data_IF_154857220878
#
_entry.id   IF_154857220878
#
_cell.length_a   1.000
_cell.length_b   1.000
_cell.length_c   1.000
_cell.angle_alpha   90.00
_cell.angle_beta   90.00
_cell.angle_gamma   90.00
#
_symmetry.space_group_name_H-M   'P 1'
#
loop_
_entity.id
_entity.type
_entity.pdbx_description
1 polymer ?
#
# COMPACT_ATOMS: atom_id res chain seq x y z
N UNK A 1 -6.97 19.78 -2.75
CA UNK A 1 -5.20 20.63 -2.90
C UNK A 1 -4.38 18.77 -2.85
N UNK A 2 -4.74 18.56 -4.04
CA UNK A 2 -3.62 16.94 -4.15
C UNK A 2 -2.64 16.33 -4.65
N UNK A 3 -1.84 18.02 -4.68
CA UNK A 3 -0.69 17.99 -5.36
C UNK A 3 0.26 16.93 -5.54
N UNK A 4 0.41 16.88 -4.18
CA UNK A 4 1.72 16.26 -4.53
C UNK A 4 2.17 15.00 -4.90
N UNK A 5 0.92 14.12 -4.75
CA UNK A 5 0.91 12.64 -5.26
C UNK A 5 0.84 12.48 -6.83
N UNK A 6 0.03 13.43 -7.40
CA UNK A 6 -0.09 13.68 -9.02
C UNK A 6 1.13 14.05 -9.24
N UNK A 7 1.96 15.60 -9.06
CA UNK A 7 2.97 15.64 -9.27
C UNK A 7 4.55 14.19 -9.05
N UNK A 8 4.30 13.23 -8.74
CA UNK A 8 4.85 12.23 -7.74
C UNK A 8 4.98 11.18 -9.31
N UNK A 9 3.23 10.87 -9.69
CA UNK A 9 3.07 10.79 -10.76
C UNK A 9 3.43 10.56 -12.13
N UNK A 10 3.56 12.30 -12.28
CA UNK A 10 4.19 12.58 -13.38
C UNK A 10 5.81 12.82 -13.27
N UNK A 11 6.32 12.31 -12.50
CA UNK A 11 7.94 12.65 -12.27
C UNK A 11 8.73 10.92 -12.61
N UNK A 12 7.71 9.99 -12.75
CA UNK A 12 7.98 8.49 -12.70
C UNK A 12 7.48 8.09 -14.37
N UNK A 13 8.40 7.39 -15.42
CA UNK A 13 8.08 7.03 -16.33
C UNK A 13 7.20 5.78 -16.64
N UNK A 14 7.15 5.86 -17.72
CA UNK A 14 5.82 4.59 -17.49
C UNK A 14 6.40 3.28 -17.52
N UNK A 15 8.35 3.35 -17.86
CA UNK A 15 8.74 2.15 -17.66
C UNK A 15 9.23 1.73 -16.13
N UNK A 16 9.26 2.80 -15.61
CA UNK A 16 8.96 2.52 -13.64
C UNK A 16 7.75 2.44 -13.41
N UNK A 17 6.87 2.94 -13.76
CA UNK A 17 5.69 2.73 -13.08
C UNK A 17 5.02 0.77 -13.69
N UNK A 18 5.90 0.70 -14.51
CA UNK A 18 5.16 -0.86 -15.01
C UNK A 18 6.16 -1.75 -14.06
N UNK A 19 7.73 -1.53 -14.05
CA UNK A 19 8.40 -1.88 -13.10
C UNK A 19 7.35 -2.07 -11.83
N UNK A 20 7.85 -0.95 -10.78
CA UNK A 20 6.56 -1.00 -9.74
C UNK A 20 5.34 -1.89 -9.93
N UNK A 21 4.48 -1.72 -10.68
CA UNK A 21 3.20 -2.72 -10.92
C UNK A 21 3.60 -4.31 -10.41
N UNK A 22 4.47 -4.60 -11.34
CA UNK A 22 5.21 -5.87 -11.24
C UNK A 22 5.92 -6.30 -9.77
N UNK A 23 6.11 -5.88 -9.11
CA UNK A 23 6.74 -5.57 -7.76
C UNK A 23 5.62 -5.82 -7.30
N UNK A 24 4.80 -4.79 -7.17
CA UNK A 24 3.01 -4.63 -6.17
C UNK A 24 1.96 -6.17 -6.40
N UNK A 25 2.10 -6.40 -7.87
CA UNK A 25 1.34 -7.33 -8.25
C UNK A 25 1.95 -8.97 -7.73
N UNK A 26 3.18 -9.30 -7.84
CA UNK A 26 3.76 -9.96 -7.20
C UNK A 26 3.50 -10.71 -5.82
N UNK A 27 3.75 -9.27 -4.84
CA UNK A 27 3.42 -9.20 -3.48
C UNK A 27 2.34 -9.28 -2.95
N UNK A 28 1.19 -9.00 -4.36
CA UNK A 28 -0.17 -9.08 -3.77
C UNK A 28 -0.27 -10.80 -4.20
N UNK A 29 0.07 -11.21 -5.01
CA UNK A 29 -0.18 -12.60 -5.12
C UNK A 29 0.33 -13.91 -4.59
N UNK A 30 1.83 -13.17 -4.05
CA UNK A 30 2.19 -13.89 -2.96
C UNK A 30 2.88 -14.20 -1.47
N UNK A 31 2.50 -12.67 -1.36
CA UNK A 31 2.50 -12.24 0.50
C UNK A 31 4.44 -12.51 0.42
N UNK A 32 4.66 -11.96 -0.51
CA UNK A 32 6.28 -12.30 -0.58
C UNK A 32 7.17 -11.40 -1.62
N UNK A 33 7.60 -10.80 -1.28
CA UNK A 33 8.96 -9.76 -2.18
C UNK A 33 9.53 -10.51 -3.51
N UNK A 34 9.47 -9.49 -4.56
CA UNK A 34 9.71 -9.99 -5.79
C UNK A 34 11.15 -10.52 -5.64
N UNK A 35 11.77 -11.77 -5.99
CA UNK A 35 13.17 -12.05 -6.19
C UNK A 35 13.64 -11.08 -7.52
N UNK A 36 14.73 -10.44 -7.25
CA UNK A 36 15.76 -9.86 -8.36
C UNK A 36 16.12 -10.22 -9.64
N UNK A 37 16.12 -11.65 -9.82
CA UNK A 37 16.89 -11.89 -10.83
C UNK A 37 15.27 -12.60 -11.81
N UNK A 38 14.18 -12.68 -10.81
CA UNK A 38 13.11 -12.98 -11.26
C UNK A 38 12.12 -11.80 -12.01
N UNK A 39 12.32 -11.00 -11.18
CA UNK A 39 11.90 -9.32 -11.52
C UNK A 39 12.86 -8.75 -12.99
N UNK A 40 14.29 -9.14 -13.27
CA UNK A 40 15.00 -8.80 -14.63
C UNK A 40 14.53 -9.90 -15.19
N UNK A 41 14.42 -10.95 -14.78
CA UNK A 41 14.02 -12.02 -16.35
C UNK A 41 12.61 -11.45 -16.93
N UNK A 42 11.58 -10.82 -15.92
CA UNK A 42 10.39 -10.05 -16.28
C UNK A 42 10.75 -9.34 -17.42
N UNK A 43 11.19 -8.41 -16.56
CA UNK A 43 11.11 -6.22 -17.03
C UNK A 43 12.31 -6.19 -18.38
N UNK A 44 12.81 -6.87 -19.13
CA UNK A 44 13.71 -7.36 -20.42
C UNK A 44 15.15 -7.38 -19.57
N UNK A 45 15.52 -7.61 -18.30
CA UNK A 45 16.87 -7.92 -18.30
C UNK A 45 17.71 -7.00 -16.96
N UNK A 46 18.52 -7.27 -16.04
CA UNK A 46 19.20 -6.14 -15.25
C UNK A 46 19.96 -5.08 -15.84
N UNK A 47 20.33 -4.72 -16.88
CA UNK A 47 21.06 -3.38 -17.97
C UNK A 47 19.55 -2.63 -17.97
N UNK A 48 17.69 -3.14 -17.83
CA UNK A 48 16.85 -2.28 -17.93
C UNK A 48 16.27 -1.85 -17.05
N UNK A 49 16.12 -2.64 -15.82
CA UNK A 49 15.57 -2.74 -14.32
C UNK A 49 16.71 -1.85 -13.78
N UNK A 50 17.92 -2.11 -13.67
CA UNK A 50 18.30 -1.32 -12.76
C UNK A 50 18.33 -0.15 -12.46
N UNK A 51 18.91 0.43 -13.82
CA UNK A 51 18.68 2.14 -14.07
C UNK A 51 17.49 2.58 -13.89
N UNK A 52 16.41 2.16 -13.90
CA UNK A 52 15.16 2.59 -13.99
C UNK A 52 15.03 2.68 -12.40
N UNK A 53 15.22 1.89 -11.42
CA UNK A 53 15.15 1.82 -10.26
C UNK A 53 15.90 2.38 -9.59
N UNK A 54 17.42 2.87 -9.71
CA UNK A 54 18.04 3.18 -9.07
C UNK A 54 17.73 5.01 -8.76
N UNK A 55 16.78 5.73 -9.84
CA UNK A 55 16.65 6.83 -10.46
C UNK A 55 15.22 7.20 -9.32
N UNK A 56 14.72 6.23 -8.99
CA UNK A 56 13.38 6.54 -7.69
C UNK A 56 13.75 6.38 -6.15
N UNK A 57 15.03 6.09 -6.01
CA UNK A 57 15.04 6.19 -4.72
C UNK A 57 14.54 5.63 -3.50
N UNK A 58 15.38 5.56 -2.05
CA UNK A 58 15.04 4.60 -1.09
C UNK A 58 13.25 4.79 -0.45
N UNK A 59 12.96 6.19 -1.02
CA UNK A 59 11.77 6.31 -0.37
C UNK A 59 10.50 6.08 -0.90
N UNK A 60 10.84 5.09 -2.41
CA UNK A 60 10.10 3.96 -3.14
C UNK A 60 10.06 2.97 -3.21
N UNK A 61 11.27 2.35 -3.55
CA UNK A 61 11.63 1.16 -3.55
C UNK A 61 13.01 0.71 -3.42
N UNK A 62 13.45 -0.35 -2.40
CA UNK A 62 14.75 -0.69 -1.75
C UNK A 62 15.10 -1.79 -2.20
N UNK A 63 16.19 -2.54 -2.36
CA UNK A 63 16.68 -3.62 -2.24
C UNK A 63 16.91 -4.54 -0.74
N UNK A 64 16.66 -5.39 -0.23
CA UNK A 64 16.71 -6.06 1.05
C UNK A 64 17.27 -7.33 1.06
N UNK A 65 18.41 -7.57 1.47
CA UNK A 65 18.93 -8.98 1.40
C UNK A 65 18.82 -9.35 2.44
N UNK A 66 18.23 -11.08 2.09
CA UNK A 66 18.15 -12.19 3.02
C UNK A 66 19.22 -13.22 2.87
N UNK A 67 19.18 -14.10 3.90
CA UNK A 67 20.40 -15.12 4.20
C UNK A 67 20.72 -15.85 2.74
N UNK A 68 19.46 -16.09 1.68
CA UNK A 68 19.68 -16.59 0.53
C UNK A 68 19.62 -15.97 -0.91
N UNK A 69 18.76 -14.90 -0.80
CA UNK A 69 18.20 -14.09 -1.30
C UNK A 69 18.54 -12.57 -1.49
N UNK A 70 18.16 -11.92 -2.86
CA UNK A 70 17.69 -10.48 -2.47
C UNK A 70 16.69 -10.27 -3.21
N UNK A 71 15.31 -8.88 -2.36
CA UNK A 71 14.36 -9.12 -3.03
C UNK A 71 14.15 -7.13 -3.35
N UNK A 72 13.13 -6.80 -4.38
CA UNK A 72 13.14 -5.66 -4.75
C UNK A 72 11.68 -5.38 -3.77
N UNK A 73 11.45 -4.55 -2.82
CA UNK A 73 10.77 -4.21 -1.84
C UNK A 73 10.25 -2.63 -2.13
N UNK A 74 8.80 -2.61 -2.11
CA UNK A 74 8.22 -1.27 -2.78
C UNK A 74 8.14 -0.60 -0.84
N UNK A 75 8.41 0.33 -0.60
CA UNK A 75 7.52 1.57 0.56
C UNK A 75 6.21 1.48 0.19
N UNK A 76 5.26 2.39 1.09
CA UNK A 76 3.83 2.58 1.48
C UNK A 76 3.94 3.61 -0.25
N UNK A 77 4.74 4.43 -0.27
CA UNK A 77 4.66 5.26 -1.61
C UNK A 77 5.30 4.87 -2.91
N UNK A 78 5.74 3.81 -2.66
CA UNK A 78 5.89 2.51 -4.04
C UNK A 78 5.29 2.01 -4.35
N UNK A 79 3.65 2.07 -3.55
CA UNK A 79 2.83 1.06 -3.57
C UNK A 79 1.62 1.66 -4.55
N UNK A 80 1.51 3.17 -3.77
CA UNK A 80 0.56 4.44 -4.39
C UNK A 80 1.19 4.44 -5.86
N UNK A 81 2.31 4.63 -6.20
CA UNK A 81 3.03 4.78 -7.34
C UNK A 81 2.87 3.44 -8.82
N UNK A 82 2.14 2.88 -8.41
CA UNK A 82 1.81 1.74 -9.36
C UNK A 82 0.85 2.29 -10.28
N UNK A 83 0.26 1.57 -11.12
CA UNK A 83 -0.81 1.64 -12.45
C UNK A 83 -2.18 1.85 -11.37
N UNK A 84 -2.43 0.69 -10.18
CA UNK A 84 -3.40 1.16 -9.33
C UNK A 84 -3.06 1.92 -8.29
N UNK A 85 -2.36 3.00 -8.31
CA UNK A 85 -2.42 3.97 -7.87
C UNK A 85 -3.08 4.38 -7.08
N UNK A 86 -4.07 5.45 -7.80
CA UNK A 86 -5.35 6.03 -7.87
C UNK A 86 -6.19 5.18 -7.14
N UNK A 87 -6.45 4.11 -7.24
CA UNK A 87 -7.70 3.23 -6.50
C UNK A 87 -6.90 2.77 -5.15
N UNK A 88 -5.61 2.88 -5.30
CA UNK A 88 -4.81 2.52 -3.56
C UNK A 88 -5.50 4.28 -2.74
N UNK A 89 -5.44 5.02 -3.16
CA UNK A 89 -5.44 6.20 -2.76
C UNK A 89 -6.99 6.36 -2.38
N UNK A 90 -7.76 5.28 -3.06
CA UNK A 90 -9.13 5.78 -3.27
C UNK A 90 -9.73 4.96 -1.75
N UNK A 91 -9.11 3.61 -1.72
CA UNK A 91 -9.19 2.80 -1.03
C UNK A 91 -8.65 3.21 0.43
N UNK A 92 -7.58 4.04 0.36
CA UNK A 92 -6.93 4.49 1.77
C UNK A 92 -8.29 5.50 2.55
N UNK A 93 -8.50 6.53 1.07
CA UNK A 93 -9.67 7.57 1.60
C UNK A 93 -11.01 7.08 2.28
N UNK A 94 -11.06 6.17 1.79
CA UNK A 94 -12.73 5.13 2.15
C UNK A 94 -12.36 4.77 3.85
N UNK A 95 -11.09 3.70 3.58
CA UNK A 95 -11.04 3.52 4.87
C UNK A 95 -10.73 4.18 6.33
N UNK A 96 -9.99 5.41 6.23
CA UNK A 96 -9.72 6.29 7.00
C UNK A 96 -11.27 7.50 7.25
N UNK A 97 -12.08 7.63 6.29
CA UNK A 97 -13.08 8.34 6.19
C UNK A 97 -14.49 6.94 7.37
N UNK A 98 -14.40 5.61 6.64
CA UNK A 98 -14.91 4.90 7.95
C UNK A 98 -14.26 4.77 9.32
N UNK A 99 -12.91 5.48 9.85
CA UNK A 99 -12.78 5.39 10.89
C UNK A 99 -13.01 6.54 12.00
N UNK A 100 -12.99 7.91 11.09
CA UNK A 100 -13.54 9.00 11.64
C UNK A 100 -15.08 8.80 11.97
N UNK A 101 -15.88 8.05 11.22
CA UNK A 101 -17.19 7.93 11.52
C UNK A 101 -17.54 7.11 12.38
N UNK A 102 -16.95 6.01 12.67
CA UNK A 102 -16.64 5.45 13.50
C UNK A 102 -16.79 5.22 14.56
N UNK A 103 -15.30 6.01 14.92
CA UNK A 103 -14.60 6.84 16.25
C UNK A 103 -15.98 8.02 16.98
N UNK A 104 -16.51 8.75 16.32
CA UNK A 104 -17.85 9.16 16.64
C UNK A 104 -18.65 8.80 16.73
N UNK A 105 -19.08 7.70 16.40
CA UNK A 105 -20.36 6.50 17.15
C UNK A 105 -19.97 5.83 18.22
N UNK A 106 -18.47 5.42 18.23
CA UNK A 106 -17.77 4.41 19.26
C UNK A 106 -16.56 5.03 19.44
N UNK A 107 -16.76 6.24 20.30
CA UNK A 107 -15.33 6.58 20.90
C UNK A 107 -14.37 5.52 21.57
N UNK A 108 -14.85 4.96 22.29
CA UNK A 108 -13.87 4.05 22.70
C UNK A 108 -13.03 2.66 22.44
N UNK A 109 -13.88 2.66 20.96
CA UNK A 109 -13.60 1.65 19.99
C UNK A 109 -11.52 2.06 19.68
N UNK A 110 -10.79 0.94 19.67
CA UNK A 110 -9.74 1.10 19.54
C UNK A 110 -9.06 0.25 18.78
N UNK A 111 -10.15 -0.50 18.20
CA UNK A 111 -9.95 -1.79 16.78
C UNK A 111 -10.62 -1.66 15.78
N UNK A 112 -10.72 -2.64 14.34
CA UNK A 112 -10.76 -2.94 13.66
C UNK A 112 -10.62 -4.27 12.96
N UNK A 113 -11.44 -5.01 12.04
CA UNK A 113 -11.21 -6.03 11.52
C UNK A 113 -11.68 -5.47 9.64
N UNK A 114 -10.75 -6.79 8.54
CA UNK A 114 -11.13 -6.18 7.70
C UNK A 114 -12.09 -6.95 7.31
N UNK A 115 -12.91 -7.70 7.61
CA UNK A 115 -13.88 -8.46 7.50
C UNK A 115 -15.32 -7.52 7.80
N UNK A 116 -15.37 -6.39 8.50
CA UNK A 116 -16.02 -5.41 9.02
C UNK A 116 -16.21 -4.42 7.81
N UNK A 117 -15.00 -3.77 7.42
CA UNK A 117 -14.75 -3.17 6.83
C UNK A 117 -14.73 -3.57 5.29
N UNK A 118 -15.02 -4.42 5.04
CA UNK A 118 -14.96 -5.11 3.60
C UNK A 118 -16.67 -5.33 3.72
N UNK A 119 -16.89 -5.34 4.32
CA UNK A 119 -18.97 -5.64 4.14
C UNK A 119 -19.63 -3.98 4.21
N UNK A 120 -18.71 -3.10 5.08
CA UNK A 120 -19.24 -1.87 5.42
C UNK A 120 -18.93 -1.15 3.86
N UNK A 121 -17.87 -1.48 3.34
CA UNK A 121 -17.37 -0.16 2.51
C UNK A 121 -17.62 -1.50 0.76
N UNK A 122 -18.34 -2.31 1.19
CA UNK A 122 -18.52 -3.06 -0.23
C UNK A 122 -17.48 -3.76 -0.63
N UNK A 123 -16.31 -3.78 0.00
CA UNK A 123 -14.91 -4.00 -0.83
C UNK A 123 -15.16 -5.62 -1.49
N UNK A 124 -14.55 -6.04 -2.76
CA UNK A 124 -14.33 -7.48 -2.71
C UNK A 124 -12.97 -7.65 -2.06
N UNK A 125 -12.60 -9.15 -2.38
CA UNK A 125 -11.88 -9.93 -1.40
C UNK A 125 -10.25 -8.83 -1.41
N UNK A 126 -10.12 -8.90 -3.28
CA UNK A 126 -9.49 -7.85 -3.37
C UNK A 126 -8.78 -7.12 -2.96
N UNK A 127 -9.42 -6.05 -2.91
CA UNK A 127 -9.49 -4.87 -2.35
C UNK A 127 -9.16 -4.86 -1.15
N UNK A 128 -9.80 -5.86 -0.01
CA UNK A 128 -9.70 -5.82 1.25
C UNK A 128 -8.55 -6.39 1.62
N UNK A 129 -7.60 -7.49 0.55
CA UNK A 129 -6.64 -7.71 1.44
C UNK A 129 -5.67 -7.14 0.86
N UNK A 130 -5.66 -5.76 -0.46
CA UNK A 130 -5.01 -4.72 -0.96
C UNK A 130 -4.80 -3.44 0.50
N UNK A 131 -6.19 -3.29 0.85
CA UNK A 131 -6.41 -2.16 2.11
C UNK A 131 -5.37 -2.31 3.12
N UNK A 132 -5.60 -4.15 3.47
CA UNK A 132 -4.54 -4.52 4.94
C UNK A 132 -3.16 -4.33 4.87
N UNK A 133 -2.61 -5.00 3.36
CA UNK A 133 -0.88 -4.23 2.99
C UNK A 133 -0.67 -3.13 2.80
N UNK A 134 -1.79 -2.12 2.57
CA UNK A 134 -1.53 -0.85 2.30
C UNK A 134 -1.18 -0.07 3.70
N UNK A 135 -2.03 -0.33 4.67
CA UNK A 135 -2.31 0.20 6.40
C UNK A 135 -1.30 -0.71 6.61
N UNK A 136 -0.45 -1.93 6.45
CA UNK A 136 0.80 -2.25 6.76
C UNK A 136 1.73 -1.58 6.38
N UNK A 137 2.06 -1.26 5.18
CA UNK A 137 2.99 -0.85 4.64
C UNK A 137 3.64 0.67 5.49
N UNK A 138 2.41 1.61 5.18
CA UNK A 138 1.78 2.78 5.76
C UNK A 138 1.82 3.15 7.14
N UNK A 139 2.55 2.31 7.87
CA UNK A 139 2.14 2.14 9.40
C UNK A 139 0.81 2.66 10.10
N UNK A 140 -0.30 2.83 9.39
CA UNK A 140 -1.55 3.97 9.44
C UNK A 140 -2.93 2.34 10.25
N UNK A 141 -1.75 2.45 11.25
CA UNK A 141 -2.88 1.88 12.44
C UNK A 141 -1.73 2.38 13.97
N UNK A 142 -2.90 1.86 15.28
CA UNK A 142 -2.04 2.29 16.12
C UNK A 142 -1.05 1.33 16.71
N UNK A 143 -1.20 0.40 17.99
CA UNK A 143 0.08 -0.12 18.61
C UNK A 143 -0.36 -2.08 17.61
N UNK A 144 -0.66 -2.47 16.99
CA UNK A 144 -0.88 -3.48 16.55
C UNK A 144 -1.48 -3.51 15.70
N UNK A 145 -1.00 -4.65 14.67
CA UNK A 145 -1.85 -5.04 13.37
C UNK A 145 -1.69 -6.32 13.39
N UNK A 146 -2.95 -7.38 13.14
CA UNK A 146 -2.62 -8.96 12.45
C UNK A 146 -3.10 -9.47 11.34
N UNK A 147 -2.68 -10.17 10.63
CA UNK A 147 -3.10 -11.25 9.77
C UNK A 147 -2.99 -10.91 8.66
N UNK A 148 -2.22 -9.61 7.76
CA UNK A 148 -2.24 -8.47 6.93
C UNK A 148 -1.87 -9.20 5.83
N UNK A 149 -2.42 -9.03 4.92
CA UNK A 149 -2.07 -9.85 3.24
C UNK A 149 -2.96 -11.00 3.26
N UNK A 150 -3.97 -11.36 4.22
CA UNK A 150 -5.56 -11.94 4.34
C UNK A 150 -6.68 -10.88 4.47
N UNK A 151 -8.09 -11.50 4.36
CA UNK A 151 -9.21 -10.96 4.01
C UNK A 151 -9.56 -10.86 5.68
N UNK A 152 -8.58 -11.71 6.93
CA UNK A 152 -8.98 -11.69 8.22
C UNK A 152 -7.88 -10.36 9.04
N UNK A 153 -7.41 -9.68 8.15
CA UNK A 153 -6.21 -8.36 8.56
C UNK A 153 -7.09 -7.43 10.12
N UNK A 154 -6.57 -7.25 10.62
CA UNK A 154 -6.94 -6.72 12.39
C UNK A 154 -5.83 -5.51 12.41
N UNK A 155 -6.18 -4.11 12.82
CA UNK A 155 -6.16 -3.13 13.10
C UNK A 155 -6.26 -2.36 14.14
N UNK A 156 -5.14 -1.85 14.93
CA UNK A 156 -5.63 -0.93 15.61
C UNK A 156 -5.81 0.54 15.17
N UNK A 157 -6.76 1.62 15.63
CA UNK A 157 -7.35 2.47 15.24
C UNK A 157 -6.66 3.34 15.64
N UNK A 158 -5.93 4.42 14.72
CA UNK A 158 -4.90 5.66 15.02
C UNK A 158 -5.00 6.34 16.03
N UNK A 159 -4.40 7.12 16.88
CA UNK A 159 -4.45 7.77 18.44
C UNK A 159 -4.98 8.96 17.98
N UNK A 160 -4.55 9.66 16.96
CA UNK A 160 -4.58 10.68 16.21
C UNK A 160 -5.64 10.42 15.04
N UNK A 161 -6.86 9.70 14.82
CA UNK A 161 -7.72 10.11 13.58
C UNK A 161 -8.90 10.71 13.81
N UNK A 162 -9.08 11.69 15.37
CA UNK A 162 -9.83 12.38 15.19
C UNK A 162 -9.00 14.09 15.13
N UNK A 163 -7.77 13.96 14.42
CA UNK A 163 -6.88 15.23 13.86
C UNK A 163 -6.96 15.27 12.12
N UNK A 164 -7.84 14.13 11.94
CA UNK A 164 -8.36 14.18 10.41
C UNK A 164 -9.40 15.33 10.28
N UNK A 165 -9.06 15.55 9.26
CA UNK A 165 -10.28 16.99 8.80
C UNK A 165 -11.57 16.35 8.39
N UNK A 166 -12.85 16.98 8.99
CA UNK A 166 -13.78 15.94 8.86
C UNK A 166 -14.48 16.33 7.13
N UNK A 167 -14.03 17.07 6.41
CA UNK A 167 -14.28 17.63 5.04
C UNK A 167 -13.41 16.46 4.18
N UNK A 168 -12.41 15.65 4.50
CA UNK A 168 -11.88 14.30 3.51
C UNK A 168 -13.55 13.40 3.57
N UNK A 169 -14.47 13.68 4.23
CA UNK A 169 -15.67 12.59 4.01
C UNK A 169 -16.99 12.76 3.35
N UNK A 170 -16.62 13.94 2.51
CA UNK A 170 -18.13 14.26 1.39
C UNK A 170 -17.37 14.53 0.06
#
# INVERSE_FOLDING_TARGET
>A
MTLFLEDLHSQITNQQRTILTTIWTYYCEHNEWIDIRLLHQREGGKSVVRPALEKLGGSIIFEQEYATNTHYQLTFLGALLTKKGEQHEQLLTEYLGYLVRLTQQEPLRDYVCGQEIAAELKLTSEQNIVLGRLIYLGDIFSRSMGAYGTSEWDAGIPTDIEDLPTDLLT
#
